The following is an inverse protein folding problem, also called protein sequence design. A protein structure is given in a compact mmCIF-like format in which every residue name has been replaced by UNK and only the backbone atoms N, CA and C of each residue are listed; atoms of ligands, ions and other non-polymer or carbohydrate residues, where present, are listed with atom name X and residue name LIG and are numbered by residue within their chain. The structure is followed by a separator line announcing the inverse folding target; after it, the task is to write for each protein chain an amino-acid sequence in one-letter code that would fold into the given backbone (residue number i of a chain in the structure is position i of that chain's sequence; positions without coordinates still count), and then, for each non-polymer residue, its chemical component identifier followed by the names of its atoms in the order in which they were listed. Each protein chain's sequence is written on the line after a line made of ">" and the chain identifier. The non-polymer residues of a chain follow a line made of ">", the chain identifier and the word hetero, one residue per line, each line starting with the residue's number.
data_IF_051730000733
#
_entry.id   IF_051730000733
#
_cell.length_a   1.000
_cell.length_b   1.000
_cell.length_c   1.000
_cell.angle_alpha   90.00
_cell.angle_beta   90.00
_cell.angle_gamma   90.00
#
_symmetry.space_group_name_H-M   'P 1'
#
loop_
_entity.id
_entity.type
_entity.pdbx_description
1 polymer ?
#
# COMPACT_ATOMS: atom_id res chain seq x y z
N UNK A 1 3.73 -7.07 11.28
CA UNK A 1 2.81 -8.70 11.66
C UNK A 1 2.83 -8.69 12.82
N UNK A 2 4.00 -8.93 14.13
CA UNK A 2 4.04 -9.63 15.23
C UNK A 2 2.96 -8.26 15.88
N UNK A 3 2.76 -7.30 15.66
CA UNK A 3 1.95 -6.05 15.93
C UNK A 3 0.54 -6.27 15.99
N UNK A 4 0.62 -7.30 14.87
CA UNK A 4 -0.97 -7.48 14.40
C UNK A 4 -1.73 -6.29 13.91
N UNK A 5 -1.22 -5.35 13.62
CA UNK A 5 -1.71 -3.78 13.02
C UNK A 5 -2.51 -4.04 11.38
N UNK A 6 -3.07 -3.34 10.93
CA UNK A 6 -3.69 -3.40 9.63
C UNK A 6 -2.53 -2.94 8.67
N UNK A 7 -1.76 -1.94 9.44
CA UNK A 7 -0.82 -1.28 8.01
C UNK A 7 0.83 -2.11 8.20
N UNK A 8 0.88 -3.58 7.32
CA UNK A 8 2.31 -3.91 7.50
C UNK A 8 3.01 -3.22 6.47
N UNK A 9 2.62 -2.35 5.52
CA UNK A 9 3.13 -1.70 4.84
C UNK A 9 3.54 -0.19 4.81
N UNK A 10 3.02 0.31 6.27
CA UNK A 10 3.03 1.55 6.59
C UNK A 10 4.38 2.31 6.61
N UNK A 11 5.57 1.56 7.23
CA UNK A 11 7.21 1.55 7.02
C UNK A 11 7.63 1.84 5.95
N UNK A 12 7.45 1.25 4.89
CA UNK A 12 7.74 1.36 3.74
C UNK A 12 7.02 2.76 3.01
N UNK A 13 5.74 2.67 3.14
CA UNK A 13 5.18 4.05 2.76
C UNK A 13 5.90 5.32 3.03
N UNK A 14 6.17 5.08 4.37
CA UNK A 14 6.41 6.37 5.09
C UNK A 14 7.85 6.73 4.45
N UNK A 15 8.66 5.71 4.64
CA UNK A 15 10.35 6.14 4.24
C UNK A 15 10.18 6.25 2.65
N UNK A 16 9.34 6.04 1.74
CA UNK A 16 9.14 6.10 0.28
C UNK A 16 9.13 7.54 0.58
N UNK A 17 8.27 8.17 1.20
CA UNK A 17 7.62 9.53 1.22
C UNK A 17 8.64 10.29 1.64
N UNK A 18 9.53 10.23 2.55
CA UNK A 18 10.72 11.09 3.44
C UNK A 18 12.04 10.89 2.67
N UNK A 19 12.25 10.05 1.55
CA UNK A 19 13.21 9.74 0.74
C UNK A 19 12.66 10.87 -0.64
N UNK A 20 11.27 10.52 -1.19
CA UNK A 20 11.45 11.52 -2.18
C UNK A 20 11.10 12.67 -1.86
N UNK A 21 11.11 13.67 -0.85
CA UNK A 21 10.80 14.54 -0.38
C UNK A 21 12.28 14.95 -0.02
N UNK A 22 13.63 14.41 0.65
CA UNK A 22 14.33 14.22 0.35
C UNK A 22 15.63 14.71 -1.07
N UNK A 23 15.42 13.80 -1.75
CA UNK A 23 15.71 13.78 -2.90
C UNK A 23 15.39 14.91 -3.51
N UNK A 24 13.92 15.30 -3.95
CA UNK A 24 13.64 16.78 -4.43
C UNK A 24 14.27 17.83 -3.79
N UNK A 25 14.44 17.63 -2.49
CA UNK A 25 15.07 19.34 -1.94
C UNK A 25 16.52 19.17 -2.39
N UNK A 26 17.67 17.92 -2.15
CA UNK A 26 18.78 17.64 -2.80
C UNK A 26 19.13 18.27 -4.22
N UNK A 27 18.32 17.96 -4.58
CA UNK A 27 18.16 18.42 -6.27
C UNK A 27 17.07 19.82 -6.78
N UNK A 28 17.08 20.48 -5.69
CA UNK A 28 16.44 22.12 -5.51
C UNK A 28 15.02 21.66 -6.35
N UNK A 29 14.59 20.41 -6.52
CA UNK A 29 12.93 20.73 -7.14
C UNK A 29 11.71 20.71 -6.66
N UNK A 30 10.85 21.57 -6.89
CA UNK A 30 9.96 21.95 -7.04
C UNK A 30 8.42 21.27 -6.71
N UNK A 31 8.63 20.25 -7.60
CA UNK A 31 7.54 19.73 -7.81
C UNK A 31 7.88 18.07 -7.89
N UNK A 32 7.11 16.95 -7.57
CA UNK A 32 7.05 15.64 -7.80
C UNK A 32 5.49 15.53 -8.49
N UNK A 33 5.89 14.46 -9.68
CA UNK A 33 4.93 13.80 -10.11
C UNK A 33 4.35 12.09 -9.16
N UNK A 34 3.25 12.29 -8.87
CA UNK A 34 2.98 11.48 -8.63
C UNK A 34 1.72 10.67 -9.70
N UNK A 35 1.79 9.30 -9.72
CA UNK A 35 0.98 8.38 -10.59
C UNK A 35 -0.72 7.69 -9.76
N UNK A 36 -0.75 8.28 -8.78
CA UNK A 36 -2.19 7.99 -8.35
C UNK A 36 -3.00 8.62 -9.19
N UNK A 37 -4.60 7.67 -8.88
CA UNK A 37 -5.57 7.73 -9.77
C UNK A 37 -6.63 7.32 -9.18
N UNK A 38 -7.55 8.56 -8.50
CA UNK A 38 -9.35 7.97 -8.24
C UNK A 38 -9.18 7.00 -9.11
N UNK A 39 -9.83 6.87 -10.51
CA UNK A 39 -9.98 5.97 -11.39
C UNK A 39 -9.70 4.42 -10.70
N UNK A 40 -8.27 4.10 -10.82
CA UNK A 40 -7.85 3.35 -10.62
C UNK A 40 -7.72 2.55 -9.51
N UNK A 41 -7.48 2.98 -8.32
CA UNK A 41 -7.37 3.04 -6.97
C UNK A 41 -8.17 3.12 -6.32
N UNK A 42 -9.25 4.30 -6.25
CA UNK A 42 -10.53 4.31 -5.25
C UNK A 42 -10.10 5.30 -4.61
N UNK A 43 -10.71 5.88 -3.47
CA UNK A 43 -10.63 6.61 -2.09
C UNK A 43 -10.68 5.32 -1.14
N UNK A 44 -9.63 5.22 -0.20
CA UNK A 44 -9.47 4.47 1.12
C UNK A 44 -10.46 5.48 2.54
N UNK A 45 -11.17 5.42 2.71
CA UNK A 45 -11.77 6.11 4.45
C UNK A 45 -10.57 5.83 5.77
N UNK A 46 -9.91 7.60 5.83
CA UNK A 46 -9.20 7.30 6.61
C UNK A 46 -8.99 6.36 8.01
N UNK A 47 -10.04 6.10 8.38
CA UNK A 47 -10.61 5.51 9.95
C UNK A 47 -9.76 4.90 10.72
N UNK A 48 -9.31 3.74 9.96
CA UNK A 48 -8.69 2.51 10.03
C UNK A 48 -6.90 2.43 10.15
N UNK A 49 -6.86 3.24 8.96
CA UNK A 49 -5.47 2.80 7.71
C UNK A 49 -5.03 3.98 8.17
N UNK A 50 -4.93 4.99 9.46
CA UNK A 50 -3.75 6.30 10.37
C UNK A 50 -2.74 5.66 10.16
N UNK A 51 -1.52 6.11 9.42
CA UNK A 51 -0.23 6.21 10.32
C UNK A 51 0.70 7.30 10.23
N UNK A 52 1.62 7.14 10.79
CA UNK A 52 2.44 8.48 11.10
C UNK A 52 3.57 8.22 11.32
N UNK A 53 4.48 9.17 11.83
CA UNK A 53 6.04 8.62 12.21
C UNK A 53 5.94 8.52 13.88
N UNK A 54 4.81 8.82 14.29
CA UNK A 54 4.41 8.43 15.89
C UNK A 54 4.21 6.67 15.86
N UNK A 55 3.10 6.32 14.86
CA UNK A 55 3.01 5.23 14.72
C UNK A 55 3.70 4.40 14.52
N UNK A 56 4.46 4.30 13.46
CA UNK A 56 5.60 3.64 13.28
C UNK A 56 6.69 3.81 14.58
N UNK A 57 6.98 4.65 15.31
CA UNK A 57 8.04 4.60 16.41
C UNK A 57 7.49 4.05 17.71
N UNK A 58 6.26 3.99 17.84
CA UNK A 58 5.36 3.51 18.98
C UNK A 58 5.63 1.63 19.14
N UNK A 59 5.41 1.17 17.50
CA UNK A 59 5.38 -0.54 17.04
C UNK A 59 6.82 -0.25 17.02
N UNK A 60 7.56 0.27 16.85
CA UNK A 60 8.86 -0.40 16.70
C UNK A 60 9.71 -0.42 18.15
N UNK A 61 8.86 0.48 18.69
CA UNK A 61 9.26 0.77 20.60
C UNK A 61 9.20 -0.82 21.29
N UNK A 62 8.11 -1.06 21.14
CA UNK A 62 7.43 -2.33 21.43
C UNK A 62 8.01 -3.82 21.08
N UNK A 63 8.33 -4.07 19.17
CA UNK A 63 8.55 -5.03 18.33
C UNK A 63 10.08 -5.17 17.55
N UNK A 64 10.29 -4.02 17.95
CA UNK A 64 11.81 -3.71 17.01
C UNK A 64 12.82 -3.58 18.31
N UNK A 65 13.84 -4.73 17.53
CA UNK A 65 15.13 -5.14 18.61
C UNK A 65 16.69 -4.11 17.93
N UNK A 66 16.30 -3.89 16.72
CA UNK A 66 16.96 -2.53 15.63
C UNK A 66 17.24 -1.02 16.22
N UNK A 67 17.94 -0.46 16.29
CA UNK A 67 18.03 1.25 16.75
C UNK A 67 17.98 1.45 15.56
N UNK A 68 16.53 2.37 14.91
CA UNK A 68 16.20 2.93 13.51
C UNK A 68 17.03 4.63 13.29
N UNK A 69 18.44 4.13 13.09
CA UNK A 69 19.80 5.33 12.92
C UNK A 69 19.65 5.60 11.68
N UNK A 70 19.09 4.87 10.38
CA UNK A 70 18.80 5.42 8.94
C UNK A 70 17.86 5.06 8.41
N UNK A 71 16.74 4.82 9.08
CA UNK A 71 15.60 4.73 8.56
C UNK A 71 14.83 5.92 8.68
N UNK A 72 14.70 6.73 7.13
CA UNK A 72 13.70 7.82 6.53
C UNK A 72 12.38 8.25 6.85
N UNK A 73 12.39 7.79 8.91
CA UNK A 73 10.92 8.09 9.33
C UNK A 73 10.51 9.76 8.76
N UNK A 74 9.20 9.95 8.14
CA UNK A 74 8.20 11.06 7.88
C UNK A 74 7.74 10.86 9.08
N UNK A 75 8.21 12.57 9.73
CA UNK A 75 7.47 12.94 11.09
C UNK A 75 6.26 14.09 10.33
N UNK A 76 5.58 14.48 11.56
CA UNK A 76 5.04 15.73 11.00
C UNK A 76 5.72 17.13 10.67
N UNK A 77 6.35 16.92 11.68
CA UNK A 77 7.48 18.67 11.52
C UNK A 77 7.85 18.29 9.62
N UNK A 78 8.36 17.07 9.45
CA UNK A 78 9.76 16.77 8.39
C UNK A 78 8.31 17.43 7.35
N UNK A 79 7.24 16.80 7.46
CA UNK A 79 6.54 16.77 6.31
C UNK A 79 6.12 18.55 6.53
N UNK A 80 5.63 19.00 7.26
CA UNK A 80 5.98 20.58 6.84
C UNK A 80 6.94 21.19 6.88
N UNK A 81 8.39 20.98 7.08
CA UNK A 81 9.35 21.63 6.39
C UNK A 81 9.55 21.05 5.26
N UNK A 82 9.32 20.37 4.61
CA UNK A 82 9.50 19.88 2.87
C UNK A 82 8.10 20.61 2.38
N UNK A 83 7.26 21.00 2.95
CA UNK A 83 5.95 21.56 1.54
C UNK A 83 5.71 23.20 2.33
N UNK A 84 6.27 23.19 3.62
CA UNK A 84 5.75 24.98 3.56
C UNK A 84 7.43 25.79 3.17
N UNK A 85 8.66 25.05 3.98
CA UNK A 85 9.73 25.79 3.92
C UNK A 85 10.48 25.56 2.66
N UNK A 86 10.70 24.42 2.17
CA UNK A 86 10.81 23.83 0.45
C UNK A 86 10.37 23.97 -0.58
N UNK A 87 9.06 24.49 -0.33
CA UNK A 87 7.87 24.55 -1.20
C UNK A 87 7.79 23.38 -2.25
N UNK A 88 7.51 22.24 -1.59
CA UNK A 88 8.26 20.92 -2.59
C UNK A 88 6.05 20.11 -2.71
N UNK A 89 5.46 20.81 -3.71
CA UNK A 89 4.80 20.51 -4.43
C UNK A 89 4.47 18.80 -5.24
N UNK A 90 3.23 18.18 -4.96
CA UNK A 90 3.08 16.88 -5.27
C UNK A 90 1.81 17.28 -6.32
N UNK A 91 2.21 17.07 -7.62
CA UNK A 91 0.87 17.06 -8.39
C UNK A 91 0.69 16.07 -9.29
N UNK A 92 -0.91 15.38 -9.37
CA UNK A 92 -1.30 13.60 -9.25
C UNK A 92 -1.93 13.91 -11.32
N UNK A 93 -1.27 13.71 -12.52
CA UNK A 93 -1.23 14.12 -13.95
C UNK A 93 -2.41 13.59 -13.95
N UNK A 94 -2.70 12.19 -13.65
CA UNK A 94 -4.02 11.30 -13.91
C UNK A 94 -5.26 11.93 -13.22
N UNK A 95 -5.14 12.69 -12.40
CA UNK A 95 -6.27 13.58 -12.01
C UNK A 95 -6.99 14.54 -12.85
N UNK A 96 -6.15 14.90 -13.98
CA UNK A 96 -6.63 15.96 -15.16
C UNK A 96 -6.79 15.86 -16.02
N UNK A 97 -6.63 13.92 -16.62
CA UNK A 97 -6.69 13.58 -17.93
C UNK A 97 -7.23 12.74 -18.09
N UNK A 98 -8.08 12.43 -19.14
CA UNK A 98 -9.01 11.25 -19.49
C UNK A 98 -7.80 10.02 -19.06
N UNK A 99 -7.62 9.04 -17.84
CA UNK A 99 -6.92 7.87 -17.87
C UNK A 99 -7.54 6.40 -17.53
N UNK A 100 -7.39 5.63 -18.69
CA UNK A 100 -7.37 4.76 -18.48
C UNK A 100 -6.48 3.60 -18.10
N UNK A 101 -6.65 2.76 -16.73
CA UNK A 101 -5.60 1.54 -16.68
C UNK A 101 -5.39 0.59 -17.50
N UNK A 102 -6.31 0.17 -18.57
CA UNK A 102 -6.07 -0.90 -19.34
C UNK A 102 -5.93 -0.30 -20.73
N UNK A 103 -5.69 0.80 -21.42
CA UNK A 103 -5.03 1.05 -22.23
C UNK A 103 -4.30 1.60 -21.94
N UNK A 104 -3.24 2.04 -20.85
CA UNK A 104 -1.69 2.48 -19.97
C UNK A 104 -0.85 1.37 -20.32
N UNK A 105 -1.82 -0.25 -19.65
CA UNK A 105 -1.29 -1.39 -19.48
C UNK A 105 -1.17 -1.96 -21.13
N UNK A 106 -2.01 -1.62 -21.85
CA UNK A 106 -1.46 -1.78 -23.63
C UNK A 106 -0.51 -1.39 -24.43
N UNK A 107 -0.61 -0.23 -24.11
CA UNK A 107 0.44 1.10 -24.66
C UNK A 107 2.09 0.30 -23.97
N UNK A 108 1.96 -0.22 -22.46
CA UNK A 108 3.07 -0.13 -21.92
C UNK A 108 3.95 -1.82 -22.56
N UNK A 109 2.76 -2.76 -22.63
CA UNK A 109 3.01 -4.19 -23.27
C UNK A 109 3.69 -3.81 -24.60
N UNK A 110 3.32 -3.32 -25.37
CA UNK A 110 3.25 -2.85 -27.01
C UNK A 110 4.68 -2.25 -27.16
N UNK A 111 4.73 -1.22 -26.44
CA UNK A 111 6.11 -0.40 -26.77
C UNK A 111 7.31 -0.43 -25.38
N UNK A 112 6.82 -1.16 -25.11
CA UNK A 112 7.91 -1.68 -23.48
C UNK A 112 8.37 -2.75 -22.64
N UNK A 113 7.51 -3.59 -23.37
CA UNK A 113 7.84 -4.86 -23.03
C UNK A 113 7.23 -5.43 -21.93
N UNK A 114 6.34 -4.53 -21.14
CA UNK A 114 5.89 -4.67 -19.75
C UNK A 114 5.15 -5.99 -19.92
N UNK A 115 5.29 -6.76 -18.46
CA UNK A 115 4.76 -7.64 -18.62
C UNK A 115 3.41 -7.30 -17.23
N UNK A 116 2.72 -7.66 -17.35
CA UNK A 116 1.23 -7.85 -16.36
C UNK A 116 1.54 -8.88 -15.10
N UNK A 117 1.63 -7.87 -14.23
CA UNK A 117 2.30 -8.83 -13.14
C UNK A 117 0.52 -9.35 -12.03
N UNK A 118 -0.71 -9.29 -12.90
CA UNK A 118 -1.96 -9.97 -12.30
C UNK A 118 -3.13 -8.92 -11.63
N UNK A 119 -3.07 -8.06 -11.35
CA UNK A 119 -3.58 -7.26 -10.43
C UNK A 119 -3.11 -5.99 -9.69
N UNK A 120 -3.57 -5.28 -8.97
CA UNK A 120 -3.10 -4.00 -8.37
C UNK A 120 -2.29 -4.45 -7.01
N UNK A 121 -1.08 -3.33 -6.75
CA UNK A 121 -0.06 -4.30 -5.73
C UNK A 121 0.19 -6.02 -5.72
N UNK A 122 0.33 -6.26 -6.91
CA UNK A 122 0.52 -8.09 -6.75
C UNK A 122 2.24 -7.80 -7.44
N UNK A 123 2.54 -6.57 -7.70
CA UNK A 123 4.07 -6.51 -8.48
C UNK A 123 5.15 -6.40 -6.56
N UNK A 124 4.34 -6.44 -5.73
CA UNK A 124 5.21 -6.68 -3.99
C UNK A 124 4.33 -8.37 -3.78
N UNK A 125 5.55 -8.89 -3.73
CA UNK A 125 4.94 -10.22 -3.02
C UNK A 125 5.04 -9.82 -1.31
N UNK A 126 5.24 -9.01 -0.76
CA UNK A 126 4.45 -8.69 0.90
C UNK A 126 3.80 -8.34 1.13
N UNK A 127 3.01 -7.31 -0.60
CA UNK A 127 2.13 -6.09 -0.44
C UNK A 127 1.20 -7.51 -0.76
N UNK A 128 1.16 -8.29 -1.81
CA UNK A 128 0.39 -9.29 -2.48
C UNK A 128 -0.03 -10.21 -1.08
N UNK A 129 0.73 -10.71 -0.39
CA UNK A 129 0.35 -11.22 1.33
C UNK A 129 -0.48 -10.64 2.25
N UNK A 130 -0.31 -9.55 2.23
CA UNK A 130 -0.62 -8.69 3.22
C UNK A 130 -1.91 -7.98 2.84
N UNK A 131 -2.67 -7.45 1.07
CA UNK A 131 -3.70 -7.48 0.86
C UNK A 131 -4.70 -8.94 0.33
N UNK A 132 -3.86 -9.59 0.13
CA UNK A 132 -4.94 -11.12 -0.61
C UNK A 132 -4.81 -11.77 0.55
N UNK A 133 -4.23 -12.00 1.90
CA UNK A 133 -4.21 -13.16 3.16
C UNK A 133 -4.31 -12.65 4.20
N UNK A 134 -3.86 -11.58 4.84
CA UNK A 134 -3.49 -10.81 6.14
C UNK A 134 -4.57 -10.02 6.38
N UNK A 135 -4.75 -8.80 5.41
CA UNK A 135 -5.90 -7.66 5.37
C UNK A 135 -7.34 -8.54 6.20
N UNK A 136 -7.50 -8.93 4.72
CA UNK A 136 -9.00 -9.98 4.55
C UNK A 136 -9.29 -11.22 5.80
N UNK A 137 -8.52 -11.69 5.94
CA UNK A 137 -8.54 -12.84 7.01
C UNK A 137 -7.97 -12.40 8.58
N UNK A 138 -7.55 -11.44 9.11
CA UNK A 138 -7.22 -10.74 10.19
C UNK A 138 -8.22 -9.61 10.89
N UNK A 139 -8.28 -8.63 9.46
CA UNK A 139 -8.23 -7.49 9.81
C UNK A 139 -10.50 -7.17 9.46
N UNK A 140 -10.30 -8.24 8.24
CA UNK A 140 -11.56 -7.92 7.64
C UNK A 140 -11.85 -6.80 6.69
N UNK A 141 -10.73 -6.42 6.53
CA UNK A 141 -10.42 -5.54 5.07
C UNK A 141 -10.39 -5.89 3.79
N UNK A 142 -10.81 -5.59 2.97
CA UNK A 142 -10.73 -6.09 1.64
C UNK A 142 -10.36 -5.50 0.61
N UNK A 143 -9.19 -4.68 0.27
CA UNK A 143 -9.38 -3.53 -0.67
C UNK A 143 -9.52 -3.41 -1.89
N UNK A 144 -9.91 -4.65 -2.70
CA UNK A 144 -11.00 -4.84 -3.45
C UNK A 144 -12.10 -4.36 -3.59
N UNK A 145 -12.45 -3.97 -2.50
CA UNK A 145 -13.91 -3.37 -2.78
C UNK A 145 -13.92 -1.97 -2.93
N UNK A 146 -12.78 -1.39 -2.86
CA UNK A 146 -12.39 -0.31 -3.09
C UNK A 146 -11.97 0.20 -4.51
N UNK A 147 -11.03 -0.54 -5.25
CA UNK A 147 -10.87 -0.69 -6.65
C UNK A 147 -12.22 -1.30 -7.62
N UNK A 148 -12.91 -2.12 -7.02
CA UNK A 148 -13.70 -2.80 -7.79
C UNK A 148 -15.45 -1.15 -7.85
N UNK A 149 -15.39 -0.58 -7.00
CA UNK A 149 -16.45 -0.17 -6.85
C UNK A 149 -15.79 1.51 -7.52
N UNK A 150 -14.85 2.09 -7.43
CA UNK A 150 -14.54 2.80 -8.12
C UNK A 150 -14.35 2.45 -9.75
N UNK A 151 -13.66 1.76 -9.83
CA UNK A 151 -13.81 1.19 -11.93
C UNK A 151 -15.61 1.01 -12.25
N UNK A 152 -16.48 0.30 -11.08
CA UNK A 152 -17.76 0.52 -11.13
C UNK A 152 -18.68 2.06 -11.86
N UNK A 153 -18.09 2.54 -10.64
CA UNK A 153 -19.15 4.09 -10.82
C UNK A 153 -18.50 4.73 -12.07
N UNK A 154 -17.25 4.72 -12.53
CA UNK A 154 -16.20 5.41 -13.72
C UNK A 154 -17.26 4.44 -14.99
N UNK A 155 -17.94 2.95 -14.69
CA UNK A 155 -18.59 2.47 -15.91
C UNK A 155 -17.55 1.48 -16.64
N UNK A 156 -16.52 1.32 -16.43
CA UNK A 156 -14.91 0.31 -16.96
C UNK A 156 -15.61 -0.93 -16.49
N UNK A 157 -16.30 -1.51 -15.67
CA UNK A 157 -16.44 -2.89 -15.52
C UNK A 157 -18.43 -2.93 -14.76
N UNK A 158 -18.97 -3.64 -15.11
CA UNK A 158 -20.50 -4.18 -15.01
C UNK A 158 -20.41 -4.79 -13.25
N UNK A 159 -21.71 -4.13 -12.60
CA UNK A 159 -21.67 -4.59 -11.37
C UNK A 159 -21.89 -6.42 -11.52
N UNK A 160 -22.20 -7.08 -12.14
CA UNK A 160 -22.23 -8.21 -12.28
C UNK A 160 -20.64 -9.02 -12.78
N UNK A 161 -19.91 -8.40 -13.50
CA UNK A 161 -18.46 -8.67 -12.92
C UNK A 161 -17.85 -8.46 -12.40
N UNK A 162 -18.08 -7.04 -11.67
CA UNK A 162 -17.38 -6.60 -10.34
C UNK A 162 -18.02 -7.67 -9.25
N UNK A 163 -18.95 -7.77 -9.04
CA UNK A 163 -19.68 -8.74 -7.97
C UNK A 163 -18.50 -10.20 -8.72
N UNK A 164 -19.05 -10.67 -9.33
CA UNK A 164 -18.24 -12.32 -9.38
C UNK A 164 -16.74 -12.37 -8.99
N UNK A 165 -15.91 -10.91 -9.64
CA UNK A 165 -14.25 -10.76 -9.45
C UNK A 165 -14.28 -10.62 -7.58
N UNK A 166 -15.03 -9.74 -6.76
CA UNK A 166 -15.10 -10.14 -5.44
C UNK A 166 -15.54 -11.25 -4.64
N UNK A 167 -16.33 -11.62 -5.21
CA UNK A 167 -17.41 -12.82 -4.44
C UNK A 167 -16.51 -14.65 -4.75
N UNK A 168 -16.49 -14.84 -6.17
CA UNK A 168 -16.19 -15.99 -6.82
C UNK A 168 -14.64 -16.15 -7.15
N UNK A 169 -14.36 -15.04 -7.94
CA UNK A 169 -12.89 -15.27 -8.55
C UNK A 169 -11.94 -15.20 -6.98
N UNK A 170 -12.31 -14.07 -6.21
CA UNK A 170 -11.02 -14.06 -4.60
C UNK A 170 -10.22 -13.39 -5.29
N UNK A 171 -9.16 -12.84 -4.29
CA UNK A 171 -7.72 -12.27 -4.45
C UNK A 171 -7.05 -13.27 -5.26
N UNK A 172 -6.57 -12.46 -6.43
CA UNK A 172 -5.50 -13.26 -7.15
C UNK A 172 -3.96 -13.34 -6.54
N UNK A 173 -3.80 -14.09 -5.85
CA UNK A 173 -2.59 -14.43 -5.07
C UNK A 173 -1.63 -16.13 -5.54
N UNK A 174 -0.35 -15.53 -5.28
CA UNK A 174 0.19 -16.84 -5.77
C UNK A 174 0.38 -18.16 -4.51
N UNK A 175 -0.08 -19.55 -4.47
CA UNK A 175 -0.49 -20.06 -3.68
C UNK A 175 0.57 -20.29 -2.65
N UNK A 176 1.95 -20.10 -3.12
CA UNK A 176 3.02 -20.55 -1.83
C UNK A 176 3.01 -18.94 -1.60
N UNK A 177 2.33 -18.20 -1.24
CA UNK A 177 2.33 -16.54 -0.92
C UNK A 177 2.30 -16.78 0.72
N UNK A 178 1.86 -17.49 1.18
CA UNK A 178 1.88 -17.66 3.07
C UNK A 178 3.67 -18.20 3.52
N UNK A 179 3.67 -19.11 2.23
CA UNK A 179 5.19 -20.27 3.40
C UNK A 179 6.20 -18.75 2.67
N UNK A 180 6.23 -17.88 1.90
CA UNK A 180 6.91 -17.10 1.16
C UNK A 180 7.33 -15.59 2.19
N UNK A 181 6.04 -15.45 2.28
CA UNK A 181 5.86 -14.66 4.07
C UNK A 181 6.79 -15.36 5.30
N UNK A 182 5.74 -16.30 5.62
CA UNK A 182 6.42 -17.39 6.81
C UNK A 182 8.04 -16.79 6.73
N UNK A 183 8.92 -17.23 5.61
CA UNK A 183 10.08 -17.80 5.43
C UNK A 183 10.43 -16.28 5.28
N UNK A 184 10.02 -15.42 4.89
CA UNK A 184 10.49 -14.12 5.06
C UNK A 184 10.69 -13.36 6.15
N UNK A 185 10.28 -13.39 7.17
CA UNK A 185 10.03 -12.89 8.87
C UNK A 185 10.83 -13.63 9.82
N UNK A 186 10.89 -14.95 8.94
CA UNK A 186 11.80 -16.12 9.92
C UNK A 186 11.13 -16.50 11.10
N UNK A 187 9.63 -16.85 10.74
CA UNK A 187 8.60 -17.14 11.74
C UNK A 187 7.75 -18.76 11.86
N UNK A 188 7.89 -19.31 12.99
CA UNK A 188 7.01 -20.68 12.89
C UNK A 188 5.75 -20.55 12.32
N UNK A 189 5.38 -21.96 11.98
CA UNK A 189 4.31 -22.16 11.52
C UNK A 189 2.73 -21.70 12.57
N UNK A 190 3.36 -22.15 14.00
CA UNK A 190 2.97 -22.07 15.34
C UNK A 190 2.68 -20.57 15.59
N UNK A 191 3.62 -20.13 15.17
CA UNK A 191 3.95 -18.25 15.33
C UNK A 191 2.30 -17.83 15.16
N UNK A 192 2.70 -18.04 13.48
CA UNK A 192 1.89 -17.30 12.50
C UNK A 192 0.47 -17.48 12.85
N UNK A 193 0.74 -19.15 13.23
CA UNK A 193 -1.15 -19.31 13.51
C UNK A 193 -1.81 -18.50 14.38
N UNK A 194 -0.85 -18.88 15.42
CA UNK A 194 -1.28 -17.88 16.58
C UNK A 194 -1.53 -15.85 16.58
N UNK A 195 -0.50 -15.96 15.85
CA UNK A 195 -0.63 -14.32 15.10
C UNK A 195 -1.65 -13.75 14.34
N UNK A 196 -2.10 -14.89 13.50
CA UNK A 196 -3.47 -14.56 12.58
C UNK A 196 -4.79 -14.67 13.14
N UNK A 197 -5.07 -15.63 14.22
CA UNK A 197 -5.99 -15.65 15.40
C UNK A 197 -6.16 -14.61 16.77
N UNK A 198 -5.01 -14.32 16.71
CA UNK A 198 -5.19 -13.12 17.78
C UNK A 198 -5.89 -11.62 17.05
N UNK A 199 -6.72 -10.88 18.52
CA UNK A 199 -7.24 -10.27 17.64
C UNK A 199 -6.57 -8.82 17.15
N UNK A 200 -7.05 -8.29 16.25
CA UNK A 200 -6.01 -7.60 15.22
C UNK A 200 -5.84 -5.99 16.54
N UNK A 201 -4.97 -5.41 16.58
CA UNK A 201 -4.67 -3.86 17.44
C UNK A 201 -4.96 -3.05 16.00
N UNK A 202 -5.46 -1.97 16.45
CA UNK A 202 -5.64 -0.63 15.30
C UNK A 202 -4.81 0.46 15.57
N UNK A 203 -4.13 0.19 17.19
CA UNK A 203 -3.16 1.57 17.12
C UNK A 203 -1.94 1.43 18.37
N UNK A 204 -1.01 1.86 18.49
CA UNK A 204 -0.31 1.56 19.39
C UNK A 204 0.25 3.37 20.11
N UNK A 205 -0.13 3.35 21.07
CA UNK A 205 0.38 4.74 21.58
C UNK A 205 1.91 4.30 22.28
#
# INVERSE_FOLDING_TARGET
>A
FMAGVPELDASTDLALAETMYRAAAKFKLKYVLEGHSFIAEGITPLGKNYFDGKYIKSIHKKFGNVKMKTYPLMTFNKFIKWTMLYRIKKIRPLWYIDYSKEAAKKLLQEKYDWQDYGGHHLENRITSYAHGIYLPQKIKIDYRNNTLSASLREGLISRKDALKKYYIDGPNVEDNIVEYFKKRIEISDEDYNNKMNEKPNFWYE
#
